data_IF_925836199959
#
_entry.id   IF_925836199959
#
_cell.length_a   1.000
_cell.length_b   1.000
_cell.length_c   1.000
_cell.angle_alpha   90.00
_cell.angle_beta   90.00
_cell.angle_gamma   90.00
#
_symmetry.space_group_name_H-M   'P 1'
#
loop_
_entity.id
_entity.type
_entity.pdbx_description
1 polymer ?
#
# COMPACT_ATOMS: atom_id res chain seq x y z
N UNK A 1 -5.65 18.81 91.24
CA UNK A 1 -5.46 17.67 90.28
C UNK A 1 -4.49 17.73 89.31
N UNK A 2 -4.09 16.78 88.66
CA UNK A 2 -2.93 16.56 87.94
C UNK A 2 -3.81 16.73 86.33
N UNK A 3 -3.82 17.11 84.89
CA UNK A 3 -2.75 18.24 84.99
C UNK A 3 -3.33 19.32 83.76
N UNK A 4 -2.41 19.99 82.83
CA UNK A 4 -1.44 19.60 81.81
C UNK A 4 -0.86 20.80 81.13
N UNK A 5 0.38 20.55 80.89
CA UNK A 5 1.36 21.70 80.08
C UNK A 5 1.13 22.34 78.65
N UNK A 6 1.01 23.52 77.89
CA UNK A 6 0.58 24.33 76.84
C UNK A 6 0.54 23.88 75.74
N UNK A 7 0.91 25.00 74.63
CA UNK A 7 0.15 24.66 73.20
C UNK A 7 1.27 24.71 72.20
N UNK A 8 0.87 25.38 70.84
CA UNK A 8 -0.01 26.14 70.03
C UNK A 8 0.82 25.86 68.28
N UNK A 9 -0.51 25.72 67.56
CA UNK A 9 -0.37 26.42 66.50
C UNK A 9 -0.88 27.52 65.62
N UNK A 10 -0.73 28.27 64.92
CA UNK A 10 -1.25 29.43 64.02
C UNK A 10 -0.82 29.23 62.39
N UNK A 11 -1.77 29.51 61.76
CA UNK A 11 -1.93 29.47 60.40
C UNK A 11 -2.60 30.35 59.72
N UNK A 12 -1.57 31.06 59.55
CA UNK A 12 -2.64 32.64 59.15
C UNK A 12 -2.39 32.57 57.14
N UNK A 13 -3.93 33.34 56.57
CA UNK A 13 -3.62 32.74 55.32
C UNK A 13 -3.38 34.13 54.53
N UNK A 14 -2.30 33.50 53.29
CA UNK A 14 -2.02 34.29 52.02
C UNK A 14 -1.99 33.62 50.95
N UNK A 15 -3.10 33.71 49.49
CA UNK A 15 -2.79 33.25 48.45
C UNK A 15 -2.11 34.09 47.31
N UNK A 16 -1.10 33.82 46.53
CA UNK A 16 -0.69 34.19 45.53
C UNK A 16 -1.32 34.15 44.39
N UNK A 17 -1.43 35.79 43.77
CA UNK A 17 -2.17 35.95 42.75
C UNK A 17 -1.72 35.93 41.39
N UNK A 18 -2.03 35.08 40.05
CA UNK A 18 -1.42 34.70 39.20
C UNK A 18 -1.12 36.02 38.14
N UNK A 19 -0.40 36.26 38.60
CA UNK A 19 0.08 37.48 37.59
C UNK A 19 0.18 37.50 35.71
N UNK A 20 -0.79 37.83 35.50
CA UNK A 20 -0.62 37.60 33.43
C UNK A 20 0.19 38.03 32.93
N UNK A 21 1.20 36.85 32.61
CA UNK A 21 2.25 37.27 31.93
C UNK A 21 3.27 36.34 31.91
N UNK A 22 3.33 35.25 30.26
CA UNK A 22 3.91 35.94 29.29
C UNK A 22 2.99 35.43 28.05
N UNK A 23 2.71 36.22 27.12
CA UNK A 23 2.48 35.31 25.40
C UNK A 23 3.74 35.05 24.34
N UNK A 24 4.64 34.88 25.07
CA UNK A 24 5.98 34.27 23.84
C UNK A 24 6.24 33.18 24.92
N UNK A 25 5.79 32.36 22.64
CA UNK A 25 6.53 31.35 22.88
C UNK A 25 6.26 29.36 23.44
N UNK A 26 5.41 29.64 23.62
CA UNK A 26 5.31 28.01 24.24
C UNK A 26 5.94 26.78 23.04
N UNK A 27 7.38 26.31 23.59
CA UNK A 27 8.20 25.68 22.99
C UNK A 27 6.95 24.40 22.37
N UNK A 28 6.68 23.88 21.44
CA UNK A 28 5.93 23.19 21.04
C UNK A 28 6.56 21.42 21.47
N UNK A 29 5.50 20.82 21.82
CA UNK A 29 5.38 19.49 22.50
C UNK A 29 6.21 18.40 21.63
N UNK A 30 7.47 18.21 22.13
CA UNK A 30 8.80 16.92 21.80
C UNK A 30 8.32 15.84 22.00
N UNK A 31 8.01 15.00 21.55
CA UNK A 31 7.86 13.83 21.34
C UNK A 31 8.85 12.66 20.70
N UNK A 32 9.54 12.36 21.36
CA UNK A 32 10.97 11.10 21.40
C UNK A 32 10.21 9.76 21.62
N UNK A 33 10.76 8.94 20.81
CA UNK A 33 10.77 7.24 21.01
C UNK A 33 11.34 6.06 20.49
N UNK A 34 11.62 5.53 21.09
CA UNK A 34 12.66 4.66 20.61
C UNK A 34 12.08 3.15 20.61
N UNK A 35 12.67 1.94 19.96
CA UNK A 35 12.30 0.81 19.83
C UNK A 35 13.01 -0.31 19.17
N UNK A 36 13.51 -1.27 19.90
CA UNK A 36 14.62 -1.82 19.90
C UNK A 36 13.71 -3.24 19.04
N UNK A 37 14.93 -3.82 17.97
CA UNK A 37 14.93 -4.98 17.03
C UNK A 37 15.39 -6.41 18.01
N UNK A 38 15.07 -7.46 18.32
CA UNK A 38 16.07 -8.52 18.56
C UNK A 38 16.87 -9.14 17.20
N UNK A 39 16.43 -8.64 16.08
CA UNK A 39 16.52 -9.85 15.04
C UNK A 39 17.49 -9.17 14.14
N UNK A 40 17.84 -8.00 14.27
CA UNK A 40 18.50 -6.79 13.97
C UNK A 40 19.06 -6.48 14.40
N UNK A 41 19.16 -6.66 16.03
CA UNK A 41 20.23 -5.40 17.20
C UNK A 41 20.30 -4.39 16.72
N UNK A 42 19.44 -3.93 16.67
CA UNK A 42 19.02 -2.32 16.06
C UNK A 42 17.79 -1.34 16.91
N UNK A 43 18.56 -0.29 17.63
CA UNK A 43 17.31 0.60 17.99
C UNK A 43 16.80 1.67 17.04
N UNK A 44 15.65 1.54 16.47
CA UNK A 44 15.16 2.79 16.09
C UNK A 44 14.56 4.05 16.74
N UNK A 45 14.95 5.06 16.23
CA UNK A 45 15.03 6.45 16.91
C UNK A 45 14.21 7.17 16.21
N UNK A 46 13.27 7.58 17.03
CA UNK A 46 11.83 8.82 16.18
C UNK A 46 11.43 10.27 17.47
N UNK A 47 12.80 11.08 16.73
CA UNK A 47 12.30 12.23 17.44
C UNK A 47 11.29 12.98 16.74
N UNK A 48 9.84 13.85 16.94
CA UNK A 48 9.00 14.43 16.38
C UNK A 48 8.54 15.34 17.25
N UNK A 49 8.06 16.31 16.95
CA UNK A 49 7.74 18.09 17.23
C UNK A 49 6.57 18.58 16.47
N UNK A 50 5.49 19.01 16.81
CA UNK A 50 4.78 19.53 16.17
C UNK A 50 4.48 21.00 15.67
N UNK A 51 4.46 21.94 15.15
CA UNK A 51 4.96 23.46 14.79
C UNK A 51 3.45 23.75 14.21
N UNK A 52 3.35 25.25 14.75
CA UNK A 52 2.27 26.47 14.36
C UNK A 52 1.02 25.90 14.61
N UNK A 53 0.20 25.29 15.88
CA UNK A 53 -0.62 24.79 16.12
C UNK A 53 -1.07 23.70 15.41
N UNK A 54 -0.32 22.79 15.39
CA UNK A 54 -0.51 21.34 14.94
C UNK A 54 -0.65 21.62 12.77
N UNK A 55 -0.23 22.54 12.61
CA UNK A 55 0.09 23.05 10.77
C UNK A 55 0.66 22.51 10.27
N UNK A 56 2.11 21.63 10.77
CA UNK A 56 3.20 21.22 10.38
C UNK A 56 3.57 20.59 11.62
N UNK A 57 4.60 19.44 11.31
CA UNK A 57 5.52 18.51 12.02
C UNK A 57 6.78 18.28 11.12
N UNK A 58 7.43 18.37 12.35
CA UNK A 58 8.43 18.13 11.87
C UNK A 58 9.45 16.20 12.82
N UNK A 59 9.74 15.36 12.12
CA UNK A 59 10.46 14.23 12.23
C UNK A 59 11.71 13.84 12.19
N UNK A 60 12.63 13.34 12.61
CA UNK A 60 13.95 12.88 12.89
C UNK A 60 14.07 11.69 12.98
N UNK A 61 13.72 10.61 12.23
CA UNK A 61 14.52 9.06 12.28
C UNK A 61 15.66 9.05 12.18
N UNK A 62 15.96 7.70 12.87
CA UNK A 62 17.98 7.56 12.84
C UNK A 62 17.77 5.94 13.47
N UNK A 63 18.75 5.15 12.92
CA UNK A 63 18.95 3.61 13.48
C UNK A 63 20.13 3.89 14.58
N UNK A 64 20.79 3.22 15.33
CA UNK A 64 21.66 3.12 16.23
C UNK A 64 22.22 1.27 16.64
N UNK A 65 23.24 1.29 16.08
CA UNK A 65 23.60 -0.43 16.72
C UNK A 65 24.04 -0.02 17.91
N UNK A 66 24.11 -1.65 18.71
CA UNK A 66 25.05 -2.12 19.81
C UNK A 66 26.22 -0.99 20.03
N UNK A 67 26.96 -0.32 19.18
CA UNK A 67 28.10 0.40 19.91
C UNK A 67 28.22 2.11 19.83
N UNK A 68 26.40 2.15 19.67
CA UNK A 68 26.01 3.80 19.82
C UNK A 68 26.40 4.52 18.06
N UNK A 69 26.95 3.84 17.03
CA UNK A 69 27.11 4.24 15.84
C UNK A 69 25.51 4.08 14.89
N UNK A 70 25.35 5.63 14.40
CA UNK A 70 23.91 5.97 13.70
C UNK A 70 24.47 5.73 12.62
N UNK A 71 22.99 5.26 11.84
CA UNK A 71 22.73 4.77 10.25
C UNK A 71 21.30 5.17 10.24
N UNK A 72 21.28 5.44 8.57
CA UNK A 72 19.72 5.32 8.32
C UNK A 72 19.11 6.78 8.96
N UNK A 73 20.13 8.15 8.83
CA UNK A 73 19.29 9.33 9.74
C UNK A 73 18.43 10.29 8.65
N UNK A 74 17.04 10.11 8.79
CA UNK A 74 16.03 10.68 8.11
C UNK A 74 15.06 11.77 8.75
N UNK A 75 15.19 12.68 7.90
CA UNK A 75 14.41 13.93 8.43
C UNK A 75 13.21 14.46 7.48
N UNK A 76 12.04 14.60 8.05
CA UNK A 76 10.94 14.64 7.60
C UNK A 76 9.78 15.80 8.22
N UNK A 77 9.57 16.75 7.34
CA UNK A 77 8.93 17.91 7.56
C UNK A 77 7.67 17.86 6.55
N UNK A 78 6.31 17.60 7.38
CA UNK A 78 4.93 17.42 6.86
C UNK A 78 3.65 18.38 6.91
N UNK A 79 3.40 18.88 6.29
CA UNK A 79 2.19 19.74 6.41
C UNK A 79 0.58 19.36 5.74
N UNK A 80 -0.47 20.21 6.08
CA UNK A 80 -1.44 19.39 4.98
C UNK A 80 -1.32 19.35 3.83
N UNK A 81 0.10 20.12 3.20
CA UNK A 81 -0.38 20.13 1.49
C UNK A 81 1.22 19.33 0.60
N UNK A 82 2.00 19.39 1.30
CA UNK A 82 3.82 19.26 1.24
C UNK A 82 4.16 18.25 2.55
N UNK A 83 4.60 17.22 2.33
CA UNK A 83 5.79 16.63 3.12
C UNK A 83 6.95 16.72 2.11
N UNK A 84 8.03 17.08 2.43
CA UNK A 84 9.63 16.43 2.44
C UNK A 84 10.18 15.98 3.24
N UNK A 85 10.62 14.48 2.49
CA UNK A 85 11.27 14.04 3.23
C UNK A 85 12.88 13.59 2.77
N UNK A 86 14.10 14.12 4.00
CA UNK A 86 15.27 14.06 3.58
C UNK A 86 16.22 13.35 4.23
N UNK A 87 17.34 12.55 3.03
CA UNK A 87 17.45 11.14 3.66
C UNK A 87 19.42 12.43 3.87
N UNK A 88 20.12 12.18 5.33
CA UNK A 88 21.00 12.34 5.01
C UNK A 88 22.50 11.98 4.81
N UNK A 89 22.05 10.60 4.39
CA UNK A 89 23.54 9.70 3.74
C UNK A 89 23.50 9.75 2.35
N UNK A 90 21.77 9.59 1.86
CA UNK A 90 21.75 10.12 0.20
C UNK A 90 21.92 11.82 -0.32
N UNK A 91 21.67 12.56 0.61
CA UNK A 91 21.55 13.91 0.46
C UNK A 91 20.58 14.00 -0.59
N UNK A 92 19.64 13.47 -0.59
CA UNK A 92 18.60 13.69 -1.61
C UNK A 92 17.32 14.13 -0.50
N UNK A 93 16.51 14.71 -1.44
CA UNK A 93 14.88 15.09 -0.77
C UNK A 93 14.28 14.65 -2.09
N UNK A 94 12.98 14.09 -1.27
CA UNK A 94 11.36 13.48 -1.87
C UNK A 94 10.91 14.35 -1.22
N UNK A 95 10.23 15.17 -2.12
CA UNK A 95 9.31 16.17 -2.25
C UNK A 95 7.88 15.75 -3.03
N UNK A 96 6.73 15.42 -1.78
CA UNK A 96 5.49 15.28 -2.32
C UNK A 96 4.64 16.38 -1.83
N UNK A 97 3.97 17.11 -2.69
CA UNK A 97 2.48 17.62 -2.29
C UNK A 97 1.28 17.04 -2.75
N UNK A 98 -0.16 17.39 -2.29
CA UNK A 98 -0.92 17.14 -2.55
C UNK A 98 -2.22 18.32 -2.16
N UNK A 99 -3.19 18.49 -3.29
CA UNK A 99 -4.09 19.49 -2.96
C UNK A 99 -5.12 19.01 -3.34
N UNK A 100 -6.12 19.64 -3.24
CA UNK A 100 -7.76 20.13 -3.22
C UNK A 100 -8.17 20.88 -4.28
N UNK A 101 -7.85 20.78 -5.72
CA UNK A 101 -8.11 21.92 -6.67
C UNK A 101 -9.48 22.44 -6.08
N UNK A 102 -10.35 21.83 -6.32
CA UNK A 102 -11.79 22.24 -6.21
C UNK A 102 -12.24 20.87 -5.84
N UNK A 103 -13.68 20.64 -5.42
CA UNK A 103 -14.43 19.83 -4.43
C UNK A 103 -14.43 18.51 -5.55
N UNK A 104 -14.05 17.19 -5.54
CA UNK A 104 -13.64 16.40 -6.51
C UNK A 104 -12.39 16.30 -7.26
N UNK A 105 -11.67 17.26 -7.16
CA UNK A 105 -10.73 17.56 -8.43
C UNK A 105 -8.78 17.93 -7.37
N UNK A 106 -8.04 16.99 -7.70
CA UNK A 106 -7.12 16.30 -6.89
C UNK A 106 -5.90 16.27 -7.72
N UNK A 107 -5.04 17.12 -7.12
CA UNK A 107 -3.16 17.05 -7.79
C UNK A 107 -2.63 17.00 -6.82
N UNK A 108 -1.73 15.82 -7.41
CA UNK A 108 -0.82 15.26 -6.54
C UNK A 108 0.69 15.01 -7.05
N UNK A 109 1.79 16.06 -6.66
CA UNK A 109 3.02 15.44 -7.49
C UNK A 109 4.44 15.05 -6.43
N UNK A 110 4.99 14.39 -6.38
CA UNK A 110 6.16 13.28 -6.14
C UNK A 110 7.24 13.39 -6.80
N UNK A 111 8.25 14.59 -6.55
CA UNK A 111 9.48 14.89 -7.17
C UNK A 111 11.04 14.60 -6.10
N UNK A 112 11.75 13.74 -6.98
CA UNK A 112 13.13 13.30 -6.21
C UNK A 112 14.13 14.56 -6.96
N UNK A 113 14.63 15.34 -5.72
CA UNK A 113 15.46 16.49 -6.35
C UNK A 113 17.30 16.17 -6.40
N UNK A 114 17.43 14.67 -6.36
CA UNK A 114 18.97 14.33 -6.43
C UNK A 114 18.55 14.08 -7.96
N UNK A 115 17.77 13.16 -8.33
CA UNK A 115 17.62 12.56 -9.29
C UNK A 115 17.17 13.75 -10.37
N UNK A 116 16.37 14.57 -10.26
CA UNK A 116 15.86 15.59 -11.18
C UNK A 116 14.19 14.89 -11.50
N UNK A 117 14.21 13.77 -11.16
CA UNK A 117 13.02 13.26 -11.72
C UNK A 117 11.51 13.30 -10.67
N UNK A 118 10.29 12.87 -11.14
CA UNK A 118 9.26 13.36 -10.28
C UNK A 118 7.85 12.44 -11.29
N UNK A 119 6.58 12.65 -10.88
CA UNK A 119 4.99 12.17 -11.41
C UNK A 119 4.27 13.74 -11.00
N UNK A 120 3.89 14.08 -11.82
CA UNK A 120 2.31 14.34 -11.43
C UNK A 120 1.48 13.96 -11.61
N UNK A 121 -0.05 13.46 -10.97
CA UNK A 121 -0.93 13.02 -10.98
C UNK A 121 -2.57 13.37 -10.64
N UNK A 122 -3.13 13.84 -11.44
CA UNK A 122 -4.40 14.63 -11.27
C UNK A 122 -5.44 13.99 -11.18
N UNK A 123 -6.78 13.59 -10.19
CA UNK A 123 -7.80 12.94 -10.21
C UNK A 123 -8.83 13.83 -10.60
N UNK A 124 -10.32 13.32 -11.34
CA UNK A 124 -11.06 13.84 -10.84
C UNK A 124 -12.25 13.34 -10.75
N UNK A 125 -13.43 13.17 -10.28
CA UNK A 125 -14.34 12.85 -9.76
C UNK A 125 -15.43 13.63 -10.86
N UNK A 126 -15.59 12.19 -11.91
CA UNK A 126 -16.78 13.01 -13.13
C UNK A 126 -18.51 12.61 -12.69
N UNK A 127 -18.42 11.76 -11.58
CA UNK A 127 -19.85 11.08 -11.21
C UNK A 127 -19.53 10.12 -9.84
N UNK A 128 -20.82 10.03 -9.42
CA UNK A 128 -20.51 8.88 -8.01
C UNK A 128 -19.92 7.74 -9.04
N UNK A 129 -18.62 7.41 -8.21
CA UNK A 129 -18.14 5.76 -8.80
C UNK A 129 -17.36 5.96 -10.19
N UNK A 130 -17.38 7.11 -10.85
CA UNK A 130 -16.33 7.21 -11.92
C UNK A 130 -15.40 8.58 -11.93
N UNK A 131 -14.37 7.81 -12.00
CA UNK A 131 -13.13 8.90 -11.77
C UNK A 131 -12.22 8.92 -12.80
N UNK A 132 -11.59 10.06 -13.35
CA UNK A 132 -10.19 10.27 -14.39
C UNK A 132 -9.11 10.51 -14.10
N UNK A 133 -8.31 9.94 -13.61
CA UNK A 133 -6.59 10.17 -13.30
C UNK A 133 -5.84 10.37 -15.09
N UNK A 134 -4.91 11.36 -14.73
CA UNK A 134 -4.35 11.85 -15.62
C UNK A 134 -2.55 11.57 -14.51
N UNK A 135 -2.08 11.11 -16.04
CA UNK A 135 -0.44 10.70 -14.26
C UNK A 135 0.66 10.96 -15.28
N UNK A 136 1.35 12.00 -15.16
CA UNK A 136 2.43 11.99 -16.39
C UNK A 136 3.92 12.31 -15.74
N UNK A 137 4.89 11.86 -16.41
CA UNK A 137 6.40 12.48 -15.85
C UNK A 137 6.58 13.22 -15.17
N UNK A 138 7.70 13.82 -14.65
CA UNK A 138 8.47 15.07 -14.47
C UNK A 138 10.19 14.95 -14.64
N UNK A 139 10.90 15.93 -15.51
CA UNK A 139 10.42 16.13 -16.59
C UNK A 139 9.26 15.86 -17.36
N UNK A 140 8.62 16.58 -18.43
CA UNK A 140 7.47 16.22 -19.30
C UNK A 140 8.43 15.20 -20.27
N UNK A 141 8.28 13.68 -20.60
CA UNK A 141 8.34 13.26 -21.41
C UNK A 141 6.94 12.49 -22.32
N UNK A 142 6.26 12.45 -23.69
CA UNK A 142 5.09 12.01 -23.84
C UNK A 142 3.56 12.65 -23.50
N UNK A 143 2.96 12.01 -23.53
CA UNK A 143 1.61 12.58 -23.16
C UNK A 143 0.95 11.75 -21.75
N UNK A 144 0.37 12.22 -21.43
CA UNK A 144 -0.07 11.68 -19.56
C UNK A 144 -1.02 10.75 -20.13
N UNK A 145 -0.26 9.73 -19.35
CA UNK A 145 -1.18 8.01 -18.77
C UNK A 145 -2.77 8.74 -18.23
N UNK A 146 -3.96 8.26 -19.06
CA UNK A 146 -4.84 8.88 -18.52
C UNK A 146 -5.81 7.41 -18.79
N UNK A 147 -6.18 7.28 -17.15
CA UNK A 147 -7.06 6.17 -17.20
C UNK A 147 -8.50 6.49 -16.28
N UNK A 148 -9.65 5.94 -16.87
CA UNK A 148 -10.45 6.22 -16.55
C UNK A 148 -11.16 5.05 -15.90
N UNK A 149 -11.78 5.09 -14.25
CA UNK A 149 -11.93 4.39 -13.44
C UNK A 149 -14.07 4.28 -13.17
N UNK A 150 -14.37 3.28 -13.69
CA UNK A 150 -16.25 2.75 -13.60
C UNK A 150 -16.32 2.19 -12.49
N UNK A 151 -17.81 1.40 -12.06
CA UNK A 151 -18.16 0.94 -10.97
C UNK A 151 -17.81 -0.80 -11.56
N UNK A 152 -17.64 -1.10 -12.43
CA UNK A 152 -16.97 -2.39 -13.04
C UNK A 152 -15.58 -2.27 -13.50
N UNK A 153 -15.16 -1.41 -13.39
CA UNK A 153 -13.75 -1.75 -14.28
C UNK A 153 -13.08 -0.51 -14.37
N UNK A 154 -11.72 -0.19 -14.91
CA UNK A 154 -11.24 0.91 -15.38
C UNK A 154 -10.27 0.63 -17.23
N UNK A 155 -10.62 1.74 -17.29
CA UNK A 155 -9.44 1.41 -19.08
C UNK A 155 -8.31 2.90 -19.00
N UNK A 156 -7.07 2.28 -19.71
CA UNK A 156 -6.04 3.12 -19.50
C UNK A 156 -5.41 3.66 -20.91
N UNK A 157 -5.11 4.71 -21.48
CA UNK A 157 -4.53 4.99 -22.63
C UNK A 157 -3.52 5.74 -21.88
N UNK A 158 -1.89 5.10 -22.60
CA UNK A 158 -0.27 5.14 -22.82
C UNK A 158 0.16 5.42 -23.33
N UNK A 159 0.96 6.05 -23.79
CA UNK A 159 2.06 6.50 -24.90
C UNK A 159 3.18 5.13 -24.35
N UNK A 160 3.37 4.14 -25.59
CA UNK A 160 4.60 3.65 -25.33
C UNK A 160 5.56 3.88 -26.60
N UNK A 161 6.99 4.00 -25.92
CA UNK A 161 7.94 4.18 -26.93
C UNK A 161 8.80 2.67 -27.24
N UNK A 162 8.25 2.38 -28.32
CA UNK A 162 8.41 0.97 -28.66
C UNK A 162 10.24 0.95 -29.46
N UNK A 163 11.12 0.93 -27.83
CA UNK A 163 12.42 0.91 -28.25
C UNK A 163 13.02 -0.28 -28.76
N UNK A 164 12.25 -0.88 -30.24
CA UNK A 164 12.75 -1.45 -30.77
C UNK A 164 13.26 -1.18 -32.56
N UNK A 165 12.43 0.34 -32.64
CA UNK A 165 12.33 0.95 -33.98
C UNK A 165 12.90 2.62 -33.67
N UNK A 166 14.30 2.89 -33.70
CA UNK A 166 14.30 4.52 -33.51
C UNK A 166 14.34 5.63 -34.13
N UNK A 167 13.41 5.24 -35.55
CA UNK A 167 12.39 6.33 -36.04
C UNK A 167 10.62 5.84 -35.77
N UNK A 168 10.17 5.19 -35.69
CA UNK A 168 9.19 4.69 -34.92
C UNK A 168 8.90 6.03 -34.37
N UNK A 169 7.30 6.59 -35.18
CA UNK A 169 5.98 7.42 -33.98
C UNK A 169 5.59 6.39 -32.38
N UNK A 170 5.28 7.35 -31.56
CA UNK A 170 4.91 6.40 -30.39
C UNK A 170 3.71 6.45 -30.47
N UNK A 171 3.86 4.49 -29.89
CA UNK A 171 2.50 3.86 -29.93
C UNK A 171 1.28 3.99 -28.93
N UNK A 172 0.18 4.66 -29.37
CA UNK A 172 -0.82 4.68 -28.06
C UNK A 172 -1.31 3.03 -28.06
N UNK A 173 -0.50 2.90 -26.66
CA UNK A 173 -1.04 1.53 -25.78
C UNK A 173 -2.34 1.76 -25.07
N UNK A 174 -3.33 0.85 -25.40
CA UNK A 174 -4.42 0.63 -24.69
C UNK A 174 -4.76 -0.58 -23.87
N UNK A 175 -4.94 -0.24 -22.84
CA UNK A 175 -5.39 -1.24 -21.57
C UNK A 175 -7.01 -1.15 -20.79
N UNK A 176 -7.40 -2.50 -20.31
CA UNK A 176 -8.10 -2.43 -19.44
C UNK A 176 -9.21 -3.54 -18.70
N UNK A 177 -9.15 -3.29 -17.78
CA UNK A 177 -9.81 -4.76 -16.81
C UNK A 177 -11.74 -4.07 -16.83
N UNK A 178 -12.66 -5.05 -17.26
CA UNK A 178 -13.86 -5.14 -16.80
C UNK A 178 -13.93 -6.34 -15.61
N UNK A 179 -14.85 -6.09 -14.66
CA UNK A 179 -15.20 -7.29 -13.95
C UNK A 179 -16.60 -7.00 -13.80
N UNK A 180 -18.14 -7.97 -14.03
CA UNK A 180 -19.16 -7.95 -13.61
C UNK A 180 -19.79 -9.53 -13.08
N UNK A 181 -21.10 -9.05 -12.30
CA UNK A 181 -21.82 -10.29 -12.12
C UNK A 181 -22.41 -10.68 -13.41
N UNK A 182 -22.51 -12.23 -13.50
CA UNK A 182 -22.89 -12.68 -14.90
C UNK A 182 -23.25 -14.08 -14.90
N UNK A 183 -24.89 -14.39 -14.21
CA UNK A 183 -25.61 -15.59 -14.11
C UNK A 183 -25.05 -15.66 -12.59
N UNK A 184 -24.70 -16.92 -12.23
CA UNK A 184 -24.21 -17.04 -10.63
C UNK A 184 -22.82 -17.25 -10.27
N UNK A 185 -22.45 -16.47 -11.41
CA UNK A 185 -20.56 -15.89 -11.19
C UNK A 185 -19.78 -14.51 -11.73
N UNK A 186 -18.96 -15.00 -11.59
CA UNK A 186 -17.87 -13.26 -11.80
C UNK A 186 -17.86 -13.65 -13.54
N UNK A 187 -17.71 -12.87 -14.36
CA UNK A 187 -16.77 -12.82 -15.68
C UNK A 187 -15.97 -11.31 -15.06
N UNK A 188 -14.67 -11.71 -15.94
CA UNK A 188 -13.44 -10.67 -15.56
C UNK A 188 -13.46 -10.52 -17.14
N UNK A 189 -12.70 -9.25 -17.55
CA UNK A 189 -12.14 -9.23 -18.79
C UNK A 189 -11.05 -8.08 -18.83
N UNK A 190 -9.69 -8.59 -19.18
CA UNK A 190 -8.48 -7.94 -19.05
C UNK A 190 -7.70 -7.65 -20.44
N UNK A 191 -7.76 -6.75 -21.01
CA UNK A 191 -6.82 -6.38 -22.32
C UNK A 191 -5.48 -5.24 -21.56
N UNK A 192 -4.54 -5.38 -22.49
CA UNK A 192 -3.31 -5.04 -22.25
C UNK A 192 -1.75 -6.01 -22.98
N UNK A 193 -1.27 -4.99 -23.83
CA UNK A 193 -0.30 -5.69 -24.60
C UNK A 193 -1.03 -6.23 -25.55
N UNK A 194 -1.49 -5.85 -26.38
CA UNK A 194 -2.31 -6.68 -27.55
C UNK A 194 -3.30 -7.81 -27.20
N UNK A 195 -3.13 -8.45 -26.01
CA UNK A 195 -3.36 -9.83 -25.37
C UNK A 195 -5.17 -9.24 -24.54
N UNK A 196 -6.04 -10.59 -24.87
CA UNK A 196 -7.37 -10.28 -24.02
C UNK A 196 -7.51 -11.70 -23.09
N UNK A 197 -7.57 -11.38 -21.87
CA UNK A 197 -7.73 -12.58 -20.94
C UNK A 197 -9.50 -12.41 -20.69
N UNK A 198 -10.31 -13.62 -20.63
CA UNK A 198 -11.32 -13.87 -20.39
C UNK A 198 -11.66 -15.31 -19.61
N UNK A 199 -12.04 -14.56 -18.27
CA UNK A 199 -12.12 -15.75 -17.11
C UNK A 199 -13.67 -15.82 -16.65
N UNK A 200 -13.78 -16.79 -16.28
CA UNK A 200 -15.26 -16.53 -15.27
C UNK A 200 -15.04 -17.34 -14.37
N UNK A 201 -15.94 -17.05 -13.17
CA UNK A 201 -15.35 -17.74 -11.75
C UNK A 201 -16.94 -17.93 -11.70
N UNK A 202 -17.49 -19.29 -11.33
CA UNK A 202 -18.74 -19.68 -10.41
C UNK A 202 -17.98 -20.29 -9.05
N UNK A 203 -18.90 -20.07 -7.95
CA UNK A 203 -18.65 -20.72 -7.16
C UNK A 203 -20.10 -21.04 -5.89
N UNK A 204 -20.56 -22.08 -5.51
CA UNK A 204 -20.87 -22.10 -4.25
C UNK A 204 -20.42 -22.80 -3.07
N UNK A 205 -20.45 -23.33 -2.05
CA UNK A 205 -20.25 -23.76 -0.70
C UNK A 205 -19.37 -24.96 -1.14
N UNK A 206 -19.23 -25.76 -2.24
CA UNK A 206 -18.64 -27.06 -2.08
C UNK A 206 -17.95 -26.93 -3.49
N UNK A 207 -18.21 -26.16 -4.32
CA UNK A 207 -17.59 -25.90 -5.80
C UNK A 207 -17.08 -24.54 -5.86
N UNK A 208 -15.95 -24.67 -6.28
CA UNK A 208 -15.53 -23.36 -7.74
C UNK A 208 -15.24 -23.98 -8.85
N UNK A 209 -15.65 -23.24 -9.94
CA UNK A 209 -15.64 -23.65 -11.32
C UNK A 209 -14.73 -22.41 -12.36
N UNK A 210 -13.60 -22.29 -12.55
CA UNK A 210 -12.81 -20.98 -12.98
C UNK A 210 -12.82 -21.38 -14.30
N UNK A 211 -13.46 -21.12 -15.42
CA UNK A 211 -12.41 -21.14 -16.93
C UNK A 211 -11.86 -20.27 -17.50
N UNK A 212 -11.06 -20.17 -18.36
CA UNK A 212 -10.14 -19.26 -19.13
C UNK A 212 -9.85 -19.13 -20.18
N UNK A 213 -9.82 -18.17 -21.18
CA UNK A 213 -8.88 -18.01 -22.74
C UNK A 213 -8.73 -17.12 -22.62
N UNK A 214 -7.04 -16.93 -23.19
CA UNK A 214 -6.68 -15.87 -23.89
C UNK A 214 -6.96 -15.42 -25.10
N UNK A 215 -6.56 -14.68 -25.44
CA UNK A 215 -6.59 -14.30 -27.15
C UNK A 215 -5.33 -13.54 -27.16
N UNK A 216 -5.17 -13.43 -28.94
CA UNK A 216 -5.25 -13.85 -29.87
C UNK A 216 -4.63 -15.58 -29.84
N UNK A 217 -3.87 -15.95 -28.82
CA UNK A 217 -3.67 -16.88 -28.52
C UNK A 217 -4.57 -18.45 -28.65
N UNK A 218 -5.75 -17.80 -28.16
CA UNK A 218 -6.70 -19.04 -27.84
C UNK A 218 -6.65 -19.84 -27.20
N UNK A 219 -5.64 -19.47 -25.98
CA UNK A 219 -4.85 -20.60 -24.90
C UNK A 219 -5.95 -20.81 -23.77
N UNK A 220 -6.58 -22.17 -23.64
CA UNK A 220 -7.47 -22.35 -22.80
C UNK A 220 -7.49 -22.59 -21.46
N UNK A 221 -7.95 -22.60 -20.51
CA UNK A 221 -7.68 -23.45 -19.22
C UNK A 221 -8.27 -23.54 -18.43
N UNK A 222 -8.78 -24.01 -17.22
CA UNK A 222 -9.82 -24.00 -16.33
C UNK A 222 -8.96 -24.64 -14.33
N UNK A 223 -9.25 -23.97 -13.62
CA UNK A 223 -9.29 -24.52 -12.28
C UNK A 223 -10.72 -24.62 -11.84
N UNK A 224 -10.52 -25.58 -11.04
CA UNK A 224 -11.50 -26.60 -10.39
C UNK A 224 -11.32 -26.41 -8.72
N UNK A 225 -12.08 -26.54 -7.64
CA UNK A 225 -12.00 -26.79 -6.46
C UNK A 225 -13.09 -27.22 -6.04
N UNK A 226 -12.78 -28.56 -5.31
CA UNK A 226 -14.01 -29.48 -4.68
C UNK A 226 -13.72 -29.44 -3.29
N UNK A 227 -14.60 -29.26 -2.21
CA UNK A 227 -14.34 -29.34 -1.22
C UNK A 227 -15.51 -30.82 -0.95
N UNK A 228 -14.64 -31.56 0.09
CA UNK A 228 -15.80 -32.85 -0.31
C UNK A 228 -16.30 -33.43 1.27
N UNK A 229 -15.45 -32.05 2.50
CA UNK A 229 -15.53 -31.77 3.81
C UNK A 229 -15.57 -30.64 4.25
N UNK A 230 -15.64 -30.15 5.39
CA UNK A 230 -15.65 -29.26 5.76
C UNK A 230 -14.12 -28.76 5.99
N UNK A 231 -13.49 -30.23 6.41
CA UNK A 231 -11.70 -30.13 6.48
C UNK A 231 -10.97 -30.50 4.94
N UNK A 232 -11.70 -30.98 4.17
CA UNK A 232 -10.97 -31.91 2.54
C UNK A 232 -11.38 -31.05 1.87
N UNK A 233 -10.40 -30.36 0.62
CA UNK A 233 -10.32 -29.48 -0.06
C UNK A 233 -9.49 -30.08 -1.28
N UNK A 234 -9.98 -30.52 -2.46
CA UNK A 234 -9.09 -30.95 -3.67
C UNK A 234 -8.74 -29.03 -4.41
N UNK A 235 -8.23 -28.82 -5.32
CA UNK A 235 -7.89 -28.05 -6.04
C UNK A 235 -7.29 -28.60 -7.43
N UNK A 236 -7.70 -27.73 -8.34
CA UNK A 236 -7.07 -29.11 -9.55
C UNK A 236 -6.69 -27.33 -10.45
N UNK A 237 -6.25 -27.59 -11.69
CA UNK A 237 -5.78 -26.64 -12.77
C UNK A 237 -5.25 -27.70 -13.60
N UNK A 238 -6.17 -26.89 -14.80
CA UNK A 238 -5.34 -27.52 -16.39
C UNK A 238 -5.70 -26.68 -17.53
N UNK A 239 -4.62 -26.79 -18.27
CA UNK A 239 -4.38 -25.86 -19.49
C UNK A 239 -4.41 -27.13 -20.59
N UNK A 240 -5.28 -26.51 -21.61
CA UNK A 240 -5.56 -27.18 -22.84
C UNK A 240 -3.68 -27.72 -24.21
N UNK A 241 -3.62 -26.51 -23.85
CA UNK A 241 -2.54 -26.18 -24.72
C UNK A 241 -1.52 -26.69 -24.62
N UNK A 242 -0.74 -26.77 -23.38
CA UNK A 242 0.28 -27.71 -23.09
C UNK A 242 0.08 -28.57 -22.70
N UNK A 243 -1.12 -29.57 -22.14
CA UNK A 243 -1.53 -30.49 -21.60
C UNK A 243 -1.03 -30.52 -19.85
N UNK A 244 -0.70 -28.89 -19.63
CA UNK A 244 0.10 -29.57 -17.94
C UNK A 244 -1.35 -29.19 -17.11
N UNK A 245 -1.43 -30.17 -16.09
CA UNK A 245 -2.44 -29.44 -14.84
C UNK A 245 -1.27 -29.66 -13.64
N UNK A 246 -2.02 -29.37 -12.56
CA UNK A 246 -1.60 -29.63 -10.66
C UNK A 246 -3.11 -29.74 -10.44
N UNK A 247 -2.72 -30.48 -9.36
CA UNK A 247 -3.59 -30.56 -7.98
C UNK A 247 -3.26 -30.84 -6.87
N UNK A 248 -3.75 -29.89 -6.16
CA UNK A 248 -3.01 -29.65 -4.55
C UNK A 248 -4.38 -30.30 -3.86
N UNK A 249 -4.74 -31.30 -3.18
CA UNK A 249 -5.17 -31.34 -1.52
C UNK A 249 -5.10 -30.88 -0.79
N UNK A 250 -5.90 -30.47 0.51
CA UNK A 250 -5.73 -30.04 1.77
C UNK A 250 -6.38 -30.76 2.23
N UNK A 251 -5.94 -31.24 3.24
CA UNK A 251 -6.88 -31.29 4.61
C UNK A 251 -6.56 -30.67 6.10
N UNK A 252 -7.41 -30.87 6.97
CA UNK A 252 -7.57 -29.28 7.78
C UNK A 252 -7.99 -30.34 9.19
N UNK A 253 -6.68 -30.81 10.04
CA UNK A 253 -6.59 -31.43 11.06
C UNK A 253 -6.90 -30.37 12.47
N UNK A 254 -8.21 -30.80 12.72
CA UNK A 254 -8.75 -29.72 14.24
C UNK A 254 -8.94 -27.95 13.64
N UNK A 255 -8.55 -27.26 14.40
CA UNK A 255 -7.79 -25.57 14.03
C UNK A 255 -6.74 -25.44 13.74
N UNK A 256 -6.01 -25.62 14.42
CA UNK A 256 -4.26 -25.34 14.47
C UNK A 256 -3.50 -25.89 12.73
N UNK A 257 -4.26 -27.30 12.58
CA UNK A 257 -2.95 -27.82 11.32
C UNK A 257 -3.58 -27.85 10.34
N UNK A 258 -2.95 -27.43 9.00
CA UNK A 258 -3.30 -28.08 7.95
C UNK A 258 -2.17 -28.64 7.02
N UNK A 259 -2.75 -29.80 6.38
CA UNK A 259 -1.68 -30.45 5.75
C UNK A 259 -2.05 -30.12 4.46
N UNK A 260 -1.35 -29.77 3.30
CA UNK A 260 -1.27 -29.84 1.85
C UNK A 260 -0.69 -31.68 1.34
N UNK A 261 -1.09 -31.90 0.06
CA UNK A 261 -0.11 -32.76 -0.74
C UNK A 261 -0.55 -32.77 -2.11
N UNK A 262 0.36 -32.53 -2.68
CA UNK A 262 0.28 -32.05 -4.40
C UNK A 262 1.03 -32.53 -5.49
N UNK A 263 0.88 -32.44 -6.80
CA UNK A 263 1.32 -32.60 -7.73
C UNK A 263 1.44 -31.42 -8.64
N UNK A 264 2.47 -31.09 -9.21
CA UNK A 264 2.44 -30.44 -10.51
C UNK A 264 2.78 -31.01 -12.04
N UNK A 265 2.50 -31.20 -12.64
CA UNK A 265 2.95 -31.82 -14.07
C UNK A 265 4.04 -31.01 -15.15
N UNK A 266 4.19 -29.91 -15.05
CA UNK A 266 4.62 -28.85 -15.88
C UNK A 266 6.25 -28.88 -15.31
N UNK A 267 6.60 -29.28 -14.09
CA UNK A 267 8.05 -29.24 -13.29
C UNK A 267 8.27 -30.77 -12.54
N UNK A 268 7.19 -31.33 -12.87
CA UNK A 268 7.14 -32.85 -12.53
C UNK A 268 7.33 -33.18 -11.10
N UNK A 269 6.72 -32.17 -10.21
CA UNK A 269 7.20 -32.09 -9.14
C UNK A 269 5.73 -32.75 -8.16
N UNK A 270 6.53 -33.02 -6.79
CA UNK A 270 5.38 -33.51 -5.69
C UNK A 270 5.98 -32.55 -4.74
N UNK A 271 4.74 -32.20 -4.06
CA UNK A 271 4.70 -30.84 -2.36
C UNK A 271 3.57 -32.12 -1.60
N UNK A 272 4.83 -31.38 -0.30
CA UNK A 272 4.17 -31.81 0.89
C UNK A 272 4.21 -30.64 1.93
N UNK A 273 3.29 -30.33 2.64
CA UNK A 273 3.23 -29.02 3.39
C UNK A 273 2.60 -28.55 4.65
N UNK A 274 3.15 -28.96 5.65
CA UNK A 274 2.41 -28.58 7.12
C UNK A 274 2.61 -28.09 7.30
N UNK A 275 1.24 -27.15 8.03
CA UNK A 275 1.42 -25.56 8.55
C UNK A 275 0.49 -25.75 9.90
N UNK A 276 1.19 -25.49 11.16
CA UNK A 276 0.91 -25.38 12.46
C UNK A 276 0.38 -23.57 12.34
N UNK A 277 -0.09 -23.42 13.81
CA UNK A 277 -0.24 -22.42 13.76
C UNK A 277 -0.21 -21.76 15.48
#
# INVERSE_FOLDING_TARGET
>A
MVESVSPPSAADSLQPQTSASHRFLQRPPIRFTTEFDSDTSLFFNKLSCKLFDNLAKFKLCFQNNNKGHVSNPQLTFTTKHLTCQYDLEEHNALLNSSLEIAPGLQLTAVHDVKAQVGQMTMVADLAPSYTLQLTSPLPSAGLPKATLRFPYGEVSLEENEDHEEEDAAPKLAVSGIFKGQVLNGICNAQYGDDNLNLRYSYKDEETTFIPSISLPSNALSFSFKRRFSPSDKLSYLYNFDTNYWSAVYKHTVGKEYKVKAGYDSEVRLGLGIFVGW
#
